data_IF_312566701818
#
_entry.id   IF_312566701818
#
_cell.length_a   1.000
_cell.length_b   1.000
_cell.length_c   1.000
_cell.angle_alpha   90.00
_cell.angle_beta   90.00
_cell.angle_gamma   90.00
#
_symmetry.space_group_name_H-M   'P 1'
#
loop_
_entity.id
_entity.type
_entity.pdbx_description
1 polymer ?
#
# COMPACT_ATOMS: atom_id res chain seq x y z
N UNK A 1 0.08 -13.34 30.35
CA UNK A 1 0.51 -12.74 29.35
C UNK A 1 -0.83 -12.41 28.45
N UNK A 2 -0.19 -11.24 27.35
CA UNK A 2 -1.43 -10.57 26.59
C UNK A 2 -1.09 -10.85 25.40
N UNK A 3 -2.15 -11.40 24.86
CA UNK A 3 -2.61 -11.95 23.49
C UNK A 3 -2.21 -10.64 22.58
N UNK A 4 -1.87 -10.65 21.79
CA UNK A 4 -1.77 -9.33 21.11
C UNK A 4 -2.85 -9.77 19.95
N UNK A 5 -3.42 -8.87 19.68
CA UNK A 5 -4.47 -8.68 18.43
C UNK A 5 -3.99 -8.73 17.25
N UNK A 6 -4.18 -9.28 15.88
CA UNK A 6 -3.54 -9.43 14.96
C UNK A 6 -3.39 -8.17 13.98
N UNK A 7 -3.85 -6.85 14.71
CA UNK A 7 -3.82 -6.08 14.27
C UNK A 7 -2.36 -5.34 13.89
N UNK A 8 -1.42 -5.76 14.16
CA UNK A 8 0.18 -5.36 14.02
C UNK A 8 0.74 -5.63 12.86
N UNK A 9 0.20 -7.02 12.70
CA UNK A 9 1.15 -8.39 11.60
C UNK A 9 1.03 -7.25 10.02
N UNK A 10 0.32 -6.66 9.85
CA UNK A 10 -0.09 -6.22 8.54
C UNK A 10 0.66 -4.78 8.82
N UNK A 11 1.17 -4.57 9.47
CA UNK A 11 1.96 -2.93 9.51
C UNK A 11 3.16 -3.11 9.92
N UNK A 12 4.03 -4.31 10.74
CA UNK A 12 4.99 -5.24 10.70
C UNK A 12 5.66 -5.70 9.07
N UNK A 13 4.76 -6.29 8.46
CA UNK A 13 4.62 -6.48 7.12
C UNK A 13 5.07 -5.28 5.98
N UNK A 14 4.43 -4.34 6.04
CA UNK A 14 4.72 -2.92 5.42
C UNK A 14 5.85 -2.31 6.18
N UNK A 15 5.92 -2.02 7.05
CA UNK A 15 7.04 -1.57 7.85
C UNK A 15 8.48 -2.29 6.96
N UNK A 16 8.38 -3.61 7.15
CA UNK A 16 9.36 -4.70 6.62
C UNK A 16 9.90 -4.25 5.21
N UNK A 17 8.96 -4.43 4.57
CA UNK A 17 8.36 -3.78 2.47
C UNK A 17 9.24 -2.30 2.31
N UNK A 18 8.57 -1.42 3.54
CA UNK A 18 9.61 -0.19 3.51
C UNK A 18 10.77 0.10 3.53
N UNK A 19 11.27 -0.53 4.45
CA UNK A 19 12.92 -0.42 4.83
C UNK A 19 13.71 -1.19 3.84
N UNK A 20 12.98 -2.59 3.78
CA UNK A 20 14.20 -3.55 2.32
C UNK A 20 13.77 -3.14 1.34
N UNK A 21 13.16 -2.13 1.01
CA UNK A 21 12.91 -1.52 -0.29
C UNK A 21 13.34 -0.18 -0.03
N UNK A 22 14.37 0.54 0.84
CA UNK A 22 14.92 1.85 1.16
C UNK A 22 14.38 2.75 0.73
N UNK A 23 12.90 2.53 1.28
CA UNK A 23 11.80 3.51 0.87
C UNK A 23 11.96 4.19 2.44
N UNK A 24 12.20 6.22 2.20
CA UNK A 24 11.99 6.66 3.14
C UNK A 24 10.27 7.30 3.43
N UNK A 25 10.08 6.85 4.81
CA UNK A 25 8.83 7.53 5.05
C UNK A 25 8.36 8.90 5.77
N UNK A 26 8.33 9.84 5.28
CA UNK A 26 8.12 11.05 5.48
C UNK A 26 7.06 11.53 6.07
N UNK A 27 6.17 11.59 7.09
CA UNK A 27 5.00 12.45 7.62
C UNK A 27 4.93 13.34 7.22
N UNK A 28 4.20 14.01 6.46
CA UNK A 28 3.86 15.78 6.07
C UNK A 28 2.93 16.30 6.89
N UNK A 29 3.24 16.81 7.64
CA UNK A 29 2.73 17.38 8.91
C UNK A 29 1.14 18.83 8.39
N UNK A 30 1.98 19.15 7.33
CA UNK A 30 1.01 20.44 6.83
C UNK A 30 0.48 20.15 5.24
N UNK A 31 0.03 19.18 4.84
CA UNK A 31 -0.01 18.85 3.24
C UNK A 31 -0.74 19.94 2.74
N UNK A 32 -0.71 20.81 1.73
CA UNK A 32 -1.33 21.89 0.57
C UNK A 32 -2.93 20.89 0.00
N UNK A 33 -4.05 21.51 0.00
CA UNK A 33 -5.11 20.99 -0.43
C UNK A 33 -4.95 20.04 -2.04
N UNK A 34 -4.04 20.84 -2.93
CA UNK A 34 -3.88 20.07 -3.84
C UNK A 34 -3.15 18.74 -3.95
N UNK A 35 -2.02 18.46 -3.33
CA UNK A 35 -1.31 17.46 -2.58
C UNK A 35 -2.15 16.45 -1.96
N UNK A 36 -2.97 16.95 -1.17
CA UNK A 36 -4.18 15.77 -0.69
C UNK A 36 -5.19 15.29 -1.77
N UNK A 37 -5.28 16.00 -2.74
CA UNK A 37 -6.12 15.51 -4.07
C UNK A 37 -5.13 15.11 -4.56
N UNK A 38 -4.24 14.99 -4.91
CA UNK A 38 -3.47 14.21 -5.79
C UNK A 38 -2.88 12.68 -5.05
N UNK A 39 -2.85 12.87 -3.55
CA UNK A 39 -3.05 11.32 -3.33
C UNK A 39 -3.71 10.92 -3.57
N UNK A 40 -5.01 11.30 -2.74
CA UNK A 40 -6.41 10.84 -3.46
C UNK A 40 -6.27 9.71 -4.55
N UNK A 41 -5.96 10.98 -5.64
CA UNK A 41 -6.28 10.06 -7.07
C UNK A 41 -5.43 9.31 -7.47
N UNK A 42 -3.75 9.43 -7.03
CA UNK A 42 -3.36 8.40 -6.63
C UNK A 42 -3.42 6.96 -6.65
N UNK A 43 -4.36 7.17 -5.09
CA UNK A 43 -4.69 5.89 -4.23
C UNK A 43 -5.75 5.27 -5.36
N UNK A 44 -6.45 5.68 -5.57
CA UNK A 44 -7.53 5.65 -7.07
C UNK A 44 -7.04 4.53 -7.91
N UNK A 45 -5.84 5.17 -8.74
CA UNK A 45 -5.36 4.66 -10.35
C UNK A 45 -5.03 3.44 -9.42
N UNK A 46 -4.00 3.18 -8.04
CA UNK A 46 -3.45 1.98 -8.17
C UNK A 46 -4.61 1.33 -7.87
N UNK A 47 -5.50 0.99 -7.26
CA UNK A 47 -6.76 0.29 -7.06
C UNK A 47 -6.70 -0.55 -8.67
N UNK A 48 -6.95 0.03 -9.53
CA UNK A 48 -7.24 -0.32 -11.04
C UNK A 48 -6.36 -0.81 -11.43
N UNK A 49 -4.99 -0.73 -11.35
CA UNK A 49 -3.77 -1.15 -11.65
C UNK A 49 -3.36 -2.30 -11.09
N UNK A 50 -3.91 -3.01 -9.39
CA UNK A 50 -3.35 -3.71 -9.03
C UNK A 50 -5.12 -4.97 -9.44
N UNK A 51 -6.00 -4.28 -9.62
CA UNK A 51 -7.18 -5.36 -10.28
C UNK A 51 -6.57 -5.88 -11.57
N UNK A 52 -5.77 -4.55 -12.43
CA UNK A 52 -5.37 -5.80 -13.70
C UNK A 52 -4.16 -6.39 -13.93
N UNK A 53 -3.55 -6.01 -12.41
CA UNK A 53 -2.51 -7.09 -12.80
C UNK A 53 -3.42 -8.50 -12.19
N UNK A 54 -4.18 -8.35 -11.01
CA UNK A 54 -4.43 -9.75 -10.80
C UNK A 54 -5.05 -10.47 -11.64
N UNK A 55 -6.18 -10.12 -12.50
CA UNK A 55 -6.72 -10.39 -13.61
C UNK A 55 -5.74 -11.23 -14.34
N UNK A 56 -4.64 -10.43 -15.11
CA UNK A 56 -3.46 -10.97 -15.82
C UNK A 56 -3.10 -12.68 -15.54
N UNK A 57 -2.56 -12.19 -13.93
CA UNK A 57 -2.02 -13.45 -13.20
C UNK A 57 -3.02 -14.64 -13.64
N UNK A 58 -4.25 -14.20 -12.99
CA UNK A 58 -5.08 -15.81 -13.05
C UNK A 58 -5.59 -15.95 -14.46
N UNK A 59 -5.32 -15.11 -15.34
CA UNK A 59 -5.64 -15.72 -17.20
C UNK A 59 -4.33 -16.51 -17.55
N UNK A 60 -2.69 -16.33 -17.04
CA UNK A 60 -1.92 -16.79 -17.15
C UNK A 60 -1.99 -18.01 -16.61
N UNK A 61 -2.34 -18.26 -15.19
CA UNK A 61 -2.83 -19.69 -14.29
C UNK A 61 -3.86 -20.31 -14.54
N UNK A 62 -4.71 -20.50 -15.52
CA UNK A 62 -5.80 -21.61 -16.34
C UNK A 62 -5.24 -21.59 -18.06
N UNK A 63 -3.46 -21.66 -18.25
CA UNK A 63 -3.48 -22.76 -19.23
C UNK A 63 -2.23 -23.70 -18.77
#
# INVERSE_FOLDING_TARGET
>A
MKTITPKNALNERMLYLIDSNHFALKVDNNPSRDKIERIKQSIIRKQQLFERTIQHYKKERSL
#
